data_IF_163197613966
#
_entry.id   IF_163197613966
#
_cell.length_a   1.000
_cell.length_b   1.000
_cell.length_c   1.000
_cell.angle_alpha   90.00
_cell.angle_beta   90.00
_cell.angle_gamma   90.00
#
_symmetry.space_group_name_H-M   'P 1'
#
loop_
_entity.id
_entity.type
_entity.pdbx_description
1 polymer ?
#
# COMPACT_ATOMS: atom_id res chain seq x y z
N UNK A 1 -6.73 -26.52 -18.54
CA UNK A 1 -6.55 -27.85 -16.73
C UNK A 1 -7.86 -27.40 -16.10
N UNK A 2 -8.31 -28.21 -15.80
CA UNK A 2 -9.92 -28.02 -14.56
C UNK A 2 -9.29 -28.31 -12.90
N UNK A 3 -9.83 -27.88 -12.33
CA UNK A 3 -9.48 -27.69 -10.76
C UNK A 3 -9.88 -28.76 -10.09
N UNK A 4 -8.90 -29.40 -9.50
CA UNK A 4 -9.30 -31.05 -9.01
C UNK A 4 -9.61 -30.99 -7.49
N UNK A 5 -11.12 -30.50 -7.71
CA UNK A 5 -11.75 -29.81 -6.27
C UNK A 5 -12.32 -31.19 -5.62
N UNK A 6 -11.81 -31.52 -3.85
CA UNK A 6 -12.62 -32.28 -3.17
C UNK A 6 -14.48 -31.55 -2.74
N UNK A 7 -14.20 -30.39 -2.77
CA UNK A 7 -15.14 -29.29 -2.05
C UNK A 7 -15.00 -28.62 -3.16
N UNK A 8 -16.71 -27.23 -2.74
CA UNK A 8 -15.96 -26.24 -3.49
C UNK A 8 -15.38 -25.47 -3.64
N UNK A 9 -14.72 -24.69 -4.61
CA UNK A 9 -14.05 -22.97 -4.51
C UNK A 9 -14.73 -22.05 -4.90
N UNK A 10 -14.75 -21.08 -3.36
CA UNK A 10 -15.23 -20.25 -3.74
C UNK A 10 -14.47 -19.09 -4.04
N UNK A 11 -14.58 -17.91 -5.12
CA UNK A 11 -13.56 -17.18 -5.58
C UNK A 11 -14.54 -16.41 -5.48
N UNK A 12 -13.82 -15.02 -4.66
CA UNK A 12 -14.56 -13.37 -4.05
C UNK A 12 -13.71 -12.54 -4.01
N UNK A 13 -14.36 -10.96 -4.56
CA UNK A 13 -13.92 -10.31 -5.13
C UNK A 13 -14.92 -9.11 -3.91
N UNK A 14 -14.05 -7.72 -3.39
CA UNK A 14 -14.98 -7.16 -3.06
C UNK A 14 -14.87 -5.79 -3.21
N UNK A 15 -15.94 -4.47 -3.74
CA UNK A 15 -15.23 -2.71 -3.58
C UNK A 15 -15.96 -2.59 -1.80
N UNK A 16 -15.02 -1.33 -1.93
CA UNK A 16 -15.85 -1.47 -0.22
C UNK A 16 -15.64 0.50 -0.25
N UNK A 17 -16.36 1.10 0.53
CA UNK A 17 -16.08 2.72 0.57
C UNK A 17 -14.71 3.39 1.03
N UNK A 18 -13.58 2.54 1.36
CA UNK A 18 -12.41 2.81 1.15
C UNK A 18 -11.75 1.81 1.78
N UNK A 19 -10.27 2.23 2.06
CA UNK A 19 -8.97 1.05 3.16
C UNK A 19 -9.33 1.14 4.26
N UNK A 20 -9.83 1.40 5.14
CA UNK A 20 -9.70 1.40 6.48
C UNK A 20 -11.08 -0.10 7.23
N UNK A 21 -10.73 -1.16 7.01
CA UNK A 21 -11.61 -1.87 7.48
C UNK A 21 -12.40 -1.92 8.86
N UNK A 22 -11.74 -1.13 9.69
CA UNK A 22 -12.67 -0.80 11.36
C UNK A 22 -13.74 0.31 10.90
N UNK A 23 -13.74 0.91 9.49
CA UNK A 23 -14.41 2.66 9.27
C UNK A 23 -14.93 2.43 8.34
N UNK A 24 -15.02 1.92 6.90
CA UNK A 24 -15.02 1.08 5.78
C UNK A 24 -16.00 0.12 5.76
N UNK A 25 -16.90 -0.03 4.74
CA UNK A 25 -18.06 -1.03 4.65
C UNK A 25 -17.90 -1.62 2.66
N UNK A 26 -18.27 -2.89 3.07
CA UNK A 26 -18.78 -3.27 1.45
C UNK A 26 -19.55 -2.60 0.79
N UNK A 27 -19.30 -2.15 -0.68
CA UNK A 27 -20.81 -1.75 -1.64
C UNK A 27 -20.69 -2.98 -2.49
N UNK A 28 -20.08 -3.85 -2.96
CA UNK A 28 -19.82 -4.63 -4.07
C UNK A 28 -19.14 -5.67 -3.65
N UNK A 29 -20.03 -6.98 -3.78
CA UNK A 29 -19.33 -8.57 -3.49
C UNK A 29 -19.54 -9.19 -4.72
N UNK A 30 -18.94 -10.08 -5.26
CA UNK A 30 -18.78 -10.85 -6.00
C UNK A 30 -18.30 -12.48 -5.66
N UNK A 31 -19.52 -13.00 -5.90
CA UNK A 31 -18.53 -14.63 -5.95
C UNK A 31 -18.41 -15.41 -7.35
N UNK A 32 -17.66 -16.67 -7.59
CA UNK A 32 -17.38 -17.00 -8.59
C UNK A 32 -17.22 -18.62 -7.32
N UNK A 33 -18.58 -19.32 -7.79
CA UNK A 33 -18.62 -20.74 -6.82
C UNK A 33 -18.10 -21.73 -7.64
N UNK A 34 -17.22 -22.57 -7.92
CA UNK A 34 -16.77 -24.05 -8.57
C UNK A 34 -16.67 -24.59 -8.28
N UNK A 35 -17.46 -25.66 -8.49
CA UNK A 35 -17.84 -27.29 -7.80
C UNK A 35 -16.99 -28.43 -8.24
N UNK A 36 -17.03 -29.32 -7.29
CA UNK A 36 -16.11 -30.46 -7.91
C UNK A 36 -16.96 -31.00 -9.06
N UNK A 37 -16.01 -30.97 -10.61
CA UNK A 37 -17.01 -31.55 -11.35
C UNK A 37 -17.42 -30.23 -12.64
N UNK A 38 -16.87 -29.39 -12.53
CA UNK A 38 -16.66 -27.86 -13.43
C UNK A 38 -17.77 -27.27 -13.34
N UNK A 39 -19.04 -27.16 -12.66
CA UNK A 39 -20.21 -26.42 -12.69
C UNK A 39 -19.78 -25.49 -11.77
N UNK A 40 -20.36 -24.12 -12.47
CA UNK A 40 -20.39 -22.73 -11.96
C UNK A 40 -21.38 -22.00 -11.39
N UNK A 41 -20.86 -21.28 -10.69
CA UNK A 41 -22.62 -20.36 -10.37
C UNK A 41 -22.06 -19.14 -9.81
N UNK A 42 -22.62 -17.72 -10.40
CA UNK A 42 -21.85 -16.38 -9.94
C UNK A 42 -22.80 -16.05 -9.44
N UNK A 43 -22.74 -14.76 -8.42
CA UNK A 43 -23.67 -14.08 -8.03
C UNK A 43 -22.71 -12.63 -7.55
N UNK A 44 -23.55 -11.84 -7.44
CA UNK A 44 -22.99 -10.24 -7.23
C UNK A 44 -24.10 -9.54 -6.73
N UNK A 45 -23.38 -9.14 -5.63
CA UNK A 45 -24.70 -7.74 -4.61
C UNK A 45 -23.77 -6.49 -4.65
N UNK A 46 -24.68 -5.76 -4.86
CA UNK A 46 -24.64 -4.27 -4.74
C UNK A 46 -25.43 -3.75 -3.44
N UNK A 47 -24.51 -3.49 -2.30
CA UNK A 47 -24.57 -3.42 -0.50
C UNK A 47 -24.93 -1.81 -0.70
N UNK A 48 -25.41 -1.95 0.11
CA UNK A 48 -25.46 -0.34 0.49
C UNK A 48 -24.75 -0.34 2.19
N UNK A 49 -23.92 0.56 2.08
CA UNK A 49 -22.88 0.88 2.98
C UNK A 49 -23.51 1.22 4.33
N UNK A 50 -24.30 0.71 5.49
CA UNK A 50 -24.74 0.92 6.71
C UNK A 50 -24.21 1.32 7.95
N UNK A 51 -24.84 2.45 8.54
CA UNK A 51 -23.87 2.54 10.04
C UNK A 51 -24.90 1.82 10.55
N UNK A 52 -25.37 1.13 11.26
CA UNK A 52 -26.01 0.81 12.59
C UNK A 52 -25.78 1.30 13.47
N UNK A 53 -25.11 1.79 14.06
CA UNK A 53 -25.19 2.54 15.41
C UNK A 53 -25.80 4.07 15.02
N UNK A 54 -25.72 4.78 14.03
CA UNK A 54 -25.65 6.19 13.75
C UNK A 54 -27.49 6.06 12.78
N UNK A 55 -27.72 4.96 12.08
CA UNK A 55 -28.86 4.44 11.29
C UNK A 55 -28.56 4.89 9.98
N UNK A 56 -27.48 5.52 9.64
CA UNK A 56 -27.57 6.31 8.04
C UNK A 56 -26.36 5.51 7.64
N UNK A 57 -26.38 5.58 5.85
CA UNK A 57 -25.43 5.36 4.97
C UNK A 57 -24.18 5.81 5.14
N UNK A 58 -23.39 5.53 5.34
CA UNK A 58 -21.86 5.66 5.17
C UNK A 58 -21.37 5.80 3.81
N UNK A 59 -20.95 7.43 3.86
CA UNK A 59 -20.68 7.75 2.49
C UNK A 59 -19.15 6.94 2.23
N UNK A 60 -19.30 7.28 0.56
CA UNK A 60 -18.23 6.16 -0.48
C UNK A 60 -17.09 7.86 -0.12
N UNK A 61 -15.70 7.20 -0.23
CA UNK A 61 -14.30 7.94 -0.20
C UNK A 61 -14.39 8.24 -1.57
N UNK A 62 -14.44 9.31 -2.16
CA UNK A 62 -14.22 10.28 -3.44
C UNK A 62 -13.09 9.30 -4.21
N UNK A 63 -11.87 9.16 -3.46
CA UNK A 63 -10.96 8.28 -3.95
C UNK A 63 -11.07 6.69 -4.54
N UNK A 64 -11.95 6.01 -3.43
CA UNK A 64 -12.39 4.91 -3.62
C UNK A 64 -13.59 4.30 -5.15
N UNK A 65 -14.53 5.93 -4.91
CA UNK A 65 -14.96 5.78 -6.12
C UNK A 65 -14.39 6.11 -7.61
N UNK A 66 -13.66 6.93 -7.71
CA UNK A 66 -12.81 7.10 -8.73
C UNK A 66 -12.20 5.81 -9.22
N UNK A 67 -12.01 5.02 -8.14
CA UNK A 67 -11.40 3.08 -8.50
C UNK A 67 -12.70 2.73 -9.14
N UNK A 68 -13.45 2.54 -8.17
CA UNK A 68 -14.53 1.43 -8.26
C UNK A 68 -15.86 2.15 -9.14
N UNK A 69 -16.10 3.42 -9.78
CA UNK A 69 -17.27 3.85 -10.38
C UNK A 69 -18.62 3.77 -9.52
N UNK A 70 -18.58 3.19 -8.58
CA UNK A 70 -19.82 3.58 -7.94
C UNK A 70 -20.28 4.83 -6.57
N UNK A 71 -21.07 5.45 -6.96
CA UNK A 71 -21.43 6.60 -6.24
C UNK A 71 -22.75 6.37 -5.09
N UNK A 72 -22.62 7.19 -4.26
CA UNK A 72 -23.80 6.95 -2.84
C UNK A 72 -25.18 6.12 -3.69
N UNK A 73 -25.48 8.01 -4.83
CA UNK A 73 -26.64 7.85 -5.17
C UNK A 73 -27.44 6.34 -5.84
N UNK A 74 -26.02 5.21 -6.53
CA UNK A 74 -25.99 4.00 -6.77
C UNK A 74 -26.61 2.97 -5.78
N UNK A 75 -26.40 3.63 -4.57
CA UNK A 75 -26.44 2.36 -3.29
C UNK A 75 -27.50 2.29 -2.67
N UNK A 76 -28.41 3.85 -3.08
CA UNK A 76 -29.67 4.36 -1.86
C UNK A 76 -30.81 2.95 -1.76
N UNK A 77 -31.19 2.51 -3.30
CA UNK A 77 -32.34 1.36 -3.01
C UNK A 77 -31.75 -0.10 -2.92
N UNK A 78 -30.64 -0.10 -2.61
CA UNK A 78 -29.88 -1.42 -2.69
C UNK A 78 -29.79 -2.19 -0.96
N UNK A 79 -29.87 -3.59 -0.94
CA UNK A 79 -29.99 -4.42 0.76
C UNK A 79 -29.07 -3.73 1.53
N UNK A 80 -29.05 -3.63 2.75
CA UNK A 80 -27.88 -3.46 3.24
C UNK A 80 -26.94 -4.77 3.56
N UNK A 81 -25.58 -4.91 4.21
CA UNK A 81 -25.15 -6.42 4.25
C UNK A 81 -25.77 -6.90 5.30
N UNK A 82 -26.46 -6.45 6.15
CA UNK A 82 -27.40 -7.60 7.11
C UNK A 82 -28.91 -8.26 6.21
N UNK A 83 -28.90 -7.58 5.32
CA UNK A 83 -30.39 -7.69 4.83
C UNK A 83 -29.86 -8.84 3.81
N UNK A 84 -28.78 -9.14 3.33
CA UNK A 84 -27.77 -10.38 2.46
C UNK A 84 -27.16 -11.49 2.79
N UNK A 85 -27.05 -11.24 4.54
CA UNK A 85 -25.72 -11.86 5.11
C UNK A 85 -25.98 -13.36 5.15
N UNK A 86 -27.52 -13.82 5.26
CA UNK A 86 -27.63 -15.14 5.38
C UNK A 86 -27.16 -15.81 4.00
N UNK A 87 -27.75 -15.06 2.60
CA UNK A 87 -27.25 -15.56 1.63
C UNK A 87 -25.78 -15.39 1.45
N UNK A 88 -25.22 -14.31 2.08
CA UNK A 88 -23.92 -14.55 1.51
C UNK A 88 -23.33 -15.49 2.74
N UNK A 89 -23.95 -15.70 3.71
CA UNK A 89 -23.44 -17.09 4.56
C UNK A 89 -23.47 -18.74 4.30
N UNK A 90 -25.10 -18.64 2.92
CA UNK A 90 -25.16 -19.88 2.29
C UNK A 90 -24.30 -20.12 1.30
N UNK A 91 -23.44 -19.06 0.45
CA UNK A 91 -22.60 -19.54 -0.24
C UNK A 91 -21.40 -20.23 0.09
N UNK A 92 -20.51 -19.35 0.92
CA UNK A 92 -19.58 -19.72 1.80
C UNK A 92 -19.86 -20.71 2.41
N UNK A 93 -21.02 -21.50 2.65
CA UNK A 93 -20.61 -22.68 3.39
C UNK A 93 -21.07 -23.90 2.64
N UNK A 94 -19.80 -24.70 3.38
CA UNK A 94 -19.36 -26.11 2.59
C UNK A 94 -18.27 -25.98 1.62
N UNK A 95 -17.72 -24.26 1.45
CA UNK A 95 -16.88 -24.26 0.28
C UNK A 95 -15.21 -23.57 1.03
N UNK A 96 -14.34 -24.13 0.23
CA UNK A 96 -12.84 -23.34 0.16
C UNK A 96 -12.61 -22.04 0.05
N UNK A 97 -11.82 -21.40 0.11
CA UNK A 97 -11.78 -20.00 -0.51
C UNK A 97 -10.78 -19.74 -1.11
N UNK A 98 -11.30 -18.80 -2.29
CA UNK A 98 -9.78 -18.19 -3.04
C UNK A 98 -10.01 -16.55 -3.28
N UNK A 99 -8.90 -16.07 -3.73
CA UNK A 99 -8.96 -14.83 -4.38
C UNK A 99 -7.81 -14.19 -4.60
N UNK A 100 -7.50 -12.74 -5.21
CA UNK A 100 -6.19 -12.15 -5.10
C UNK A 100 -5.82 -10.79 -4.45
N UNK A 101 -4.94 -11.31 -3.76
CA UNK A 101 -4.72 -10.60 -2.33
C UNK A 101 -6.42 -10.78 -1.56
N UNK A 102 -6.49 -11.28 -0.96
CA UNK A 102 -7.87 -11.11 -0.44
C UNK A 102 -7.99 -11.52 0.94
N UNK A 103 -6.74 -12.28 1.19
CA UNK A 103 -6.09 -12.73 2.61
C UNK A 103 -5.88 -11.56 3.28
N UNK A 104 -5.34 -10.15 2.85
CA UNK A 104 -5.32 -9.15 3.36
C UNK A 104 -6.11 -7.93 4.03
N UNK A 105 -7.19 -7.89 2.89
CA UNK A 105 -8.19 -6.86 2.54
C UNK A 105 -9.73 -7.43 2.62
N UNK A 106 -9.96 -8.21 1.48
CA UNK A 106 -11.41 -8.94 0.96
C UNK A 106 -12.49 -9.80 2.26
N UNK A 107 -11.18 -10.41 2.77
CA UNK A 107 -11.68 -11.60 3.61
C UNK A 107 -11.59 -10.79 5.13
N UNK A 108 -11.24 -10.22 5.53
CA UNK A 108 -10.63 -9.48 6.87
C UNK A 108 -12.18 -7.94 6.71
N UNK A 109 -12.38 -7.44 5.43
CA UNK A 109 -13.30 -6.99 5.45
C UNK A 109 -15.18 -7.48 5.26
N UNK A 110 -15.06 -8.84 5.10
CA UNK A 110 -16.27 -9.84 4.39
C UNK A 110 -16.38 -10.33 6.54
N UNK A 111 -15.70 -10.43 6.91
CA UNK A 111 -15.33 -10.95 8.38
C UNK A 111 -15.77 -9.79 9.46
N UNK A 112 -15.87 -8.38 8.99
CA UNK A 112 -16.01 -7.20 9.59
C UNK A 112 -17.14 -7.25 9.78
N UNK A 113 -17.43 -6.95 8.41
CA UNK A 113 -19.52 -7.28 7.92
C UNK A 113 -20.21 -8.05 8.48
N UNK A 114 -19.72 -9.33 8.84
CA UNK A 114 -20.69 -10.42 9.24
C UNK A 114 -20.61 -9.82 10.67
N UNK A 115 -19.33 -9.28 11.80
CA UNK A 115 -19.52 -9.17 13.05
C UNK A 115 -20.49 -7.64 13.14
N UNK A 116 -20.67 -6.70 12.40
CA UNK A 116 -21.25 -6.01 12.22
C UNK A 116 -23.10 -6.57 12.46
N UNK A 117 -23.28 -7.46 11.41
CA UNK A 117 -24.55 -7.77 11.09
C UNK A 117 -25.20 -8.78 12.54
N UNK A 118 -24.31 -9.31 12.98
CA UNK A 118 -24.25 -9.74 14.41
C UNK A 118 -24.48 -9.06 15.79
N UNK A 119 -23.17 -7.62 15.66
CA UNK A 119 -24.01 -6.89 16.35
C UNK A 119 -25.09 -6.38 16.18
N UNK A 120 -25.83 -5.60 15.52
CA UNK A 120 -26.79 -5.70 14.82
C UNK A 120 -28.09 -6.27 14.95
N UNK A 121 -28.20 -7.53 15.51
CA UNK A 121 -28.65 -8.28 16.06
C UNK A 121 -28.92 -10.09 14.75
N UNK A 122 -28.12 -10.09 14.32
CA UNK A 122 -28.67 -11.12 12.84
C UNK A 122 -27.82 -12.20 13.30
N UNK A 123 -28.91 -13.41 13.62
CA UNK A 123 -28.07 -14.53 14.79
C UNK A 123 -27.54 -15.60 12.74
N UNK A 124 -26.09 -15.30 12.60
CA UNK A 124 -25.31 -15.93 11.83
C UNK A 124 -24.69 -16.85 12.33
N UNK A 125 -24.56 -17.87 11.78
CA UNK A 125 -23.79 -19.28 11.78
C UNK A 125 -22.53 -19.35 10.72
N UNK A 126 -21.49 -18.67 10.63
CA UNK A 126 -20.76 -18.41 9.59
C UNK A 126 -19.28 -18.39 10.63
N UNK A 127 -18.61 -19.14 10.23
CA UNK A 127 -17.32 -19.10 10.44
C UNK A 127 -16.02 -18.74 9.09
N UNK A 128 -15.24 -18.05 9.35
CA UNK A 128 -14.27 -17.83 8.00
C UNK A 128 -12.73 -17.72 7.97
N UNK A 129 -12.72 -19.25 9.48
CA UNK A 129 -11.47 -19.93 10.11
C UNK A 129 -11.49 -20.81 9.35
N UNK A 130 -12.51 -21.49 9.07
CA UNK A 130 -12.59 -23.08 8.96
C UNK A 130 -12.29 -23.68 7.22
N UNK A 131 -13.00 -22.41 6.44
CA UNK A 131 -12.39 -22.59 5.11
C UNK A 131 -10.85 -22.38 4.83
N UNK A 132 -10.29 -23.71 4.51
CA UNK A 132 -8.79 -23.14 3.61
C UNK A 132 -9.30 -22.15 2.74
N UNK A 133 -7.89 -21.16 2.32
CA UNK A 133 -7.62 -20.04 2.05
C UNK A 133 -7.12 -19.97 0.57
N UNK A 134 -6.91 -20.03 -0.67
CA UNK A 134 -6.34 -19.37 -1.72
C UNK A 134 -6.04 -18.64 -2.07
N UNK A 135 -4.71 -17.24 -1.85
CA UNK A 135 -4.34 -16.41 -2.10
C UNK A 135 -3.46 -16.35 -3.63
N UNK A 136 -4.09 -16.29 -4.67
CA UNK A 136 -3.56 -16.02 -5.67
C UNK A 136 -2.46 -15.72 -5.94
N UNK A 137 -2.49 -14.42 -5.84
CA UNK A 137 -1.50 -13.21 -5.21
C UNK A 137 -0.25 -13.67 -4.82
N UNK A 138 -0.75 -14.79 -3.72
CA UNK A 138 0.24 -14.94 -2.55
C UNK A 138 1.22 -16.12 -3.92
N UNK A 139 0.29 -17.07 -4.62
CA UNK A 139 0.85 -18.29 -5.74
C UNK A 139 1.55 -17.45 -6.62
N UNK A 140 1.41 -16.54 -7.07
CA UNK A 140 1.98 -15.71 -7.96
C UNK A 140 3.23 -15.18 -7.50
N UNK A 141 3.34 -14.41 -6.46
CA UNK A 141 4.48 -14.09 -6.16
C UNK A 141 5.85 -14.88 -5.43
N UNK A 142 5.03 -16.22 -5.30
CA UNK A 142 6.12 -17.06 -5.05
C UNK A 142 6.96 -17.93 -6.22
N UNK A 143 5.72 -17.82 -7.37
CA UNK A 143 6.48 -18.76 -8.57
C UNK A 143 6.73 -17.80 -9.43
N UNK A 144 6.49 -16.62 -9.13
CA UNK A 144 7.06 -15.31 -10.24
C UNK A 144 8.30 -14.46 -9.38
N UNK A 145 9.20 -14.90 -8.49
CA UNK A 145 9.92 -14.08 -7.88
C UNK A 145 10.81 -12.94 -8.49
N UNK A 146 10.62 -11.76 -7.93
CA UNK A 146 11.02 -10.09 -8.31
C UNK A 146 12.28 -10.05 -7.80
N UNK A 147 13.74 -10.85 -8.39
CA UNK A 147 14.87 -10.69 -7.78
C UNK A 147 15.50 -10.57 -9.23
N UNK A 148 16.80 -10.40 -9.50
CA UNK A 148 17.74 -10.20 -10.59
C UNK A 148 17.83 -11.30 -11.56
N UNK A 149 17.68 -12.84 -11.23
CA UNK A 149 17.60 -13.93 -11.97
C UNK A 149 16.35 -13.63 -12.52
N UNK A 150 15.13 -13.66 -11.77
CA UNK A 150 13.98 -13.54 -12.44
C UNK A 150 13.66 -12.23 -13.43
N UNK A 151 14.15 -11.33 -13.26
CA UNK A 151 14.35 -10.07 -14.01
C UNK A 151 15.11 -10.54 -15.76
N UNK A 152 16.42 -10.85 -14.97
CA UNK A 152 17.25 -11.67 -16.26
C UNK A 152 16.39 -12.86 -17.43
N UNK A 153 16.02 -13.65 -16.58
CA UNK A 153 15.02 -14.84 -17.46
C UNK A 153 13.76 -13.95 -18.21
N UNK A 154 13.74 -12.59 -17.85
CA UNK A 154 12.09 -12.13 -18.16
C UNK A 154 12.89 -11.32 -19.62
N UNK A 155 13.57 -10.22 -19.31
CA UNK A 155 14.23 -9.39 -20.16
C UNK A 155 15.54 -9.84 -21.33
N UNK A 156 16.20 -11.10 -20.99
CA UNK A 156 17.03 -11.35 -21.61
C UNK A 156 16.83 -12.75 -22.30
N UNK A 157 16.08 -13.71 -22.52
CA UNK A 157 15.63 -14.70 -23.42
C UNK A 157 15.38 -15.68 -22.95
N UNK A 158 15.22 -15.79 -21.36
CA UNK A 158 14.47 -17.03 -20.66
C UNK A 158 15.34 -17.74 -20.08
N UNK A 159 16.56 -17.70 -20.28
CA UNK A 159 17.65 -18.40 -19.56
C UNK A 159 18.02 -17.30 -18.44
N UNK A 160 19.26 -18.44 -17.47
CA UNK A 160 19.58 -17.86 -16.15
C UNK A 160 21.06 -17.57 -16.76
N UNK A 161 21.65 -16.54 -16.10
CA UNK A 161 23.14 -15.92 -16.54
C UNK A 161 24.07 -16.99 -15.18
N UNK A 162 25.28 -17.19 -15.83
CA UNK A 162 26.16 -18.35 -15.06
C UNK A 162 26.99 -17.63 -13.58
N UNK A 163 27.23 -18.18 -12.95
CA UNK A 163 27.70 -17.56 -11.74
C UNK A 163 27.20 -16.59 -10.38
N UNK A 164 25.33 -16.71 -10.83
CA UNK A 164 24.80 -16.01 -10.26
C UNK A 164 25.36 -15.63 -7.98
N UNK A 165 25.13 -14.69 -8.04
CA UNK A 165 26.13 -14.34 -6.67
C UNK A 165 27.52 -14.10 -6.67
N UNK A 166 28.10 -13.96 -7.94
CA UNK A 166 29.35 -13.35 -7.83
C UNK A 166 29.07 -11.87 -8.49
N UNK A 167 29.75 -10.83 -7.47
CA UNK A 167 29.28 -9.48 -7.75
C UNK A 167 29.31 -8.81 -9.16
N UNK A 168 30.41 -9.42 -9.98
CA UNK A 168 30.67 -9.29 -11.60
C UNK A 168 29.24 -9.64 -12.27
N UNK A 169 29.11 -10.87 -12.32
CA UNK A 169 28.49 -11.72 -12.89
C UNK A 169 26.89 -10.93 -12.35
N UNK A 170 26.85 -10.15 -11.54
CA UNK A 170 25.21 -10.02 -10.97
C UNK A 170 25.12 -8.61 -11.53
N UNK A 171 26.47 -7.62 -11.41
CA UNK A 171 26.68 -6.47 -12.15
C UNK A 171 26.46 -6.34 -13.77
N UNK A 172 26.96 -7.48 -14.47
CA UNK A 172 26.34 -7.81 -15.56
C UNK A 172 25.55 -7.83 -16.20
N UNK A 173 24.64 -8.81 -15.53
CA UNK A 173 23.55 -9.47 -15.42
C UNK A 173 22.46 -7.94 -15.41
N UNK A 174 22.40 -7.01 -14.19
CA UNK A 174 21.97 -5.79 -14.14
C UNK A 174 22.15 -4.88 -15.26
N UNK A 175 22.98 -4.47 -16.12
CA UNK A 175 23.39 -3.92 -16.97
C UNK A 175 22.55 -4.68 -18.62
N UNK A 176 23.02 -6.12 -18.33
CA UNK A 176 21.98 -6.54 -19.56
C UNK A 176 20.63 -6.26 -19.31
N UNK A 177 20.25 -6.46 -18.39
CA UNK A 177 18.24 -6.27 -18.05
C UNK A 177 18.26 -4.60 -18.62
N UNK A 178 18.81 -3.78 -17.99
CA UNK A 178 18.95 -2.19 -18.15
C UNK A 178 18.47 -1.59 -19.71
N UNK A 179 19.48 -2.94 -20.78
CA UNK A 179 19.74 -2.35 -21.94
C UNK A 179 18.09 -3.18 -22.47
N UNK A 180 17.73 -4.12 -21.97
CA UNK A 180 16.32 -4.88 -22.61
C UNK A 180 15.05 -4.50 -22.41
N UNK A 181 15.35 -3.28 -20.64
CA UNK A 181 14.19 -2.64 -20.46
C UNK A 181 14.15 -1.33 -21.02
N UNK A 182 15.10 -1.08 -21.80
CA UNK A 182 14.87 0.52 -23.02
C UNK A 182 14.35 -0.05 -24.17
N UNK A 183 15.29 -1.40 -24.91
CA UNK A 183 14.52 -1.94 -26.04
C UNK A 183 13.39 -2.16 -25.64
N UNK A 184 12.61 -2.61 -24.56
CA UNK A 184 11.35 -2.71 -24.19
C UNK A 184 10.44 -1.74 -24.38
N UNK A 185 10.75 -0.73 -23.94
CA UNK A 185 9.77 0.10 -23.17
C UNK A 185 10.21 1.75 -23.68
N UNK A 186 9.22 1.76 -24.83
CA UNK A 186 9.18 2.90 -25.61
C UNK A 186 9.01 4.36 -24.73
N UNK A 187 8.88 4.49 -23.53
CA UNK A 187 8.74 5.46 -22.55
C UNK A 187 10.01 5.99 -21.90
N UNK A 188 10.83 4.53 -21.81
CA UNK A 188 11.89 4.69 -21.37
C UNK A 188 13.59 5.74 -22.14
N UNK A 189 13.89 6.50 -21.75
CA UNK A 189 14.46 7.38 -22.31
C UNK A 189 16.09 7.03 -22.23
N UNK A 190 16.61 6.57 -23.33
CA UNK A 190 18.23 5.72 -22.99
C UNK A 190 19.00 7.37 -22.80
N UNK A 191 19.08 7.89 -21.41
CA UNK A 191 19.43 8.89 -20.70
C UNK A 191 19.46 8.87 -19.33
N UNK A 192 20.67 8.71 -18.60
CA UNK A 192 21.00 8.66 -17.53
C UNK A 192 19.82 9.61 -16.60
N UNK A 193 19.97 11.16 -16.88
CA UNK A 193 19.21 11.81 -16.03
C UNK A 193 17.87 11.93 -16.28
N UNK A 194 17.04 11.34 -17.18
CA UNK A 194 15.92 10.91 -17.49
C UNK A 194 15.48 9.72 -16.74
N UNK A 195 16.44 8.33 -16.79
CA UNK A 195 15.86 7.17 -15.91
C UNK A 195 16.39 7.26 -14.90
N UNK A 196 16.88 8.40 -13.77
CA UNK A 196 17.03 8.84 -12.65
C UNK A 196 16.02 9.76 -12.44
N UNK A 197 15.23 10.95 -12.87
CA UNK A 197 13.71 10.69 -12.89
C UNK A 197 12.91 10.39 -13.05
N UNK A 198 12.72 9.21 -13.95
CA UNK A 198 11.25 8.74 -14.12
C UNK A 198 11.49 7.19 -12.48
N UNK A 199 12.36 7.19 -11.94
CA UNK A 199 12.54 6.13 -10.93
C UNK A 199 12.00 7.08 -9.68
N UNK A 200 12.28 8.58 -9.73
CA UNK A 200 12.17 9.46 -8.67
C UNK A 200 13.48 9.39 -7.55
N UNK A 201 13.45 10.53 -6.86
CA UNK A 201 14.54 10.74 -6.02
C UNK A 201 13.80 10.49 -4.58
N UNK A 202 13.69 8.94 -4.04
CA UNK A 202 12.79 8.97 -3.40
C UNK A 202 13.52 8.87 -1.56
N UNK A 203 14.84 9.07 -1.93
CA UNK A 203 15.71 8.68 -0.04
C UNK A 203 16.66 10.23 -0.16
N UNK A 204 16.78 10.54 0.55
CA UNK A 204 18.22 12.01 1.00
C UNK A 204 18.92 10.86 1.69
N UNK A 205 19.20 10.25 2.27
CA UNK A 205 20.10 9.18 2.96
C UNK A 205 19.74 8.14 2.14
N UNK A 206 20.79 6.93 2.00
CA UNK A 206 20.97 5.99 1.58
C UNK A 206 20.77 4.75 2.31
N UNK A 207 20.07 4.60 3.29
CA UNK A 207 19.59 3.93 4.95
C UNK A 207 17.91 4.41 4.64
N UNK A 208 17.15 5.19 4.24
CA UNK A 208 15.86 5.17 3.89
C UNK A 208 15.37 6.00 5.26
N UNK A 209 16.33 6.99 6.38
CA UNK A 209 15.46 7.19 7.20
C UNK A 209 15.33 9.10 7.09
N UNK A 210 16.29 9.34 5.91
CA UNK A 210 15.15 10.42 5.50
C UNK A 210 14.87 10.73 3.90
N UNK A 211 13.55 11.09 3.68
CA UNK A 211 13.00 10.85 2.19
C UNK A 211 12.35 12.28 2.01
N UNK A 212 12.10 12.03 0.94
CA UNK A 212 10.90 13.11 0.21
C UNK A 212 9.63 12.54 0.15
N UNK A 213 8.96 13.66 0.54
CA UNK A 213 7.65 13.57 0.61
C UNK A 213 7.03 14.15 -0.99
N UNK A 214 5.40 13.82 -1.21
CA UNK A 214 4.73 14.29 -2.53
C UNK A 214 5.11 15.74 -3.01
N UNK A 215 5.63 16.61 -1.75
CA UNK A 215 5.83 17.88 -1.81
C UNK A 215 7.31 18.62 -2.02
N UNK A 216 8.20 17.04 -2.04
CA UNK A 216 9.45 17.45 -2.10
C UNK A 216 10.15 17.77 -1.00
N UNK A 217 9.95 18.14 0.18
CA UNK A 217 9.96 18.18 1.43
C UNK A 217 10.72 16.61 1.71
N UNK A 218 12.16 17.29 3.00
CA UNK A 218 12.17 15.96 3.34
C UNK A 218 11.89 15.86 4.46
N UNK A 219 11.50 14.57 5.00
CA UNK A 219 10.97 14.21 5.78
C UNK A 219 10.98 12.66 6.54
N UNK A 220 11.19 12.76 8.24
CA UNK A 220 11.45 11.34 9.08
C UNK A 220 11.27 10.61 8.49
N UNK A 221 11.55 9.68 8.23
CA UNK A 221 10.78 7.80 8.15
C UNK A 221 10.89 7.36 8.96
N UNK A 222 10.97 7.60 10.47
CA UNK A 222 11.70 6.36 11.52
C UNK A 222 11.33 7.13 12.62
N UNK A 223 10.41 5.76 13.51
CA UNK A 223 10.66 6.44 15.12
C UNK A 223 9.47 7.36 15.70
N UNK A 224 10.07 8.28 16.61
CA UNK A 224 8.29 8.79 17.05
C UNK A 224 8.49 10.15 15.90
N UNK A 225 9.03 10.22 15.33
CA UNK A 225 8.86 11.79 14.22
C UNK A 225 8.62 11.34 12.88
N UNK A 226 8.25 10.13 12.78
CA UNK A 226 7.87 9.45 11.20
C UNK A 226 6.75 10.39 10.70
N UNK A 227 6.96 10.52 9.27
CA UNK A 227 6.26 11.55 8.67
C UNK A 227 6.58 13.27 8.86
N UNK A 228 6.82 13.58 9.98
CA UNK A 228 7.08 14.99 9.93
C UNK A 228 8.41 15.81 9.36
N UNK A 229 8.26 16.94 9.01
CA UNK A 229 9.42 17.07 8.29
C UNK A 229 10.97 17.61 9.21
N UNK A 230 12.08 17.55 8.48
CA UNK A 230 13.18 17.30 9.35
C UNK A 230 13.25 18.67 9.93
N UNK A 231 12.72 19.83 9.27
CA UNK A 231 12.81 21.61 9.61
C UNK A 231 12.11 21.55 11.09
N UNK A 232 10.56 20.93 11.08
CA UNK A 232 9.42 20.73 12.29
C UNK A 232 10.65 20.28 13.26
N UNK A 233 11.30 18.69 12.98
CA UNK A 233 11.74 18.71 14.57
C UNK A 233 12.80 19.02 15.23
N UNK A 234 13.80 20.15 13.77
CA UNK A 234 14.56 21.14 14.34
C UNK A 234 14.30 22.15 14.85
N UNK A 235 13.16 22.80 14.70
CA UNK A 235 12.38 23.90 15.32
C UNK A 235 11.83 23.25 16.51
N UNK A 236 11.25 22.25 16.59
CA UNK A 236 10.41 21.66 18.51
C UNK A 236 11.22 20.80 18.71
N UNK A 237 12.13 20.32 18.77
CA UNK A 237 13.29 19.11 19.67
C UNK A 237 14.72 19.14 18.78
N UNK A 238 15.35 20.30 18.94
CA UNK A 238 16.77 20.26 18.22
C UNK A 238 17.84 19.36 18.64
N UNK A 239 17.26 18.75 19.96
CA UNK A 239 18.06 17.40 20.74
C UNK A 239 17.80 16.14 20.35
N UNK A 240 17.16 16.24 19.47
CA UNK A 240 16.78 15.16 18.23
C UNK A 240 18.25 14.97 17.31
N UNK A 241 18.49 15.83 16.74
CA UNK A 241 19.75 15.40 15.61
C UNK A 241 20.48 15.21 16.74
N UNK A 242 21.66 15.86 18.06
CA UNK A 242 22.20 15.13 18.49
C UNK A 242 22.03 13.55 19.07
N UNK A 243 20.73 13.05 19.47
CA UNK A 243 20.17 11.93 19.26
C UNK A 243 20.89 10.42 18.39
N UNK A 244 20.45 10.99 17.02
CA UNK A 244 20.57 10.69 16.03
C UNK A 244 22.33 10.45 15.68
N UNK A 245 23.06 11.28 16.25
CA UNK A 245 23.93 11.17 15.83
C UNK A 245 25.11 10.28 16.37
N UNK A 246 24.48 10.61 17.56
CA UNK A 246 25.22 9.43 19.05
C UNK A 246 24.37 8.04 18.65
N UNK A 247 23.51 7.86 17.96
CA UNK A 247 22.71 6.85 18.09
C UNK A 247 23.46 5.72 16.84
N UNK A 248 22.72 4.57 16.88
CA UNK A 248 23.19 3.33 16.26
C UNK A 248 22.84 3.50 14.69
N UNK A 249 22.86 4.72 14.17
CA UNK A 249 22.58 5.09 12.60
C UNK A 249 23.91 4.72 11.95
N UNK A 250 23.74 4.74 10.35
CA UNK A 250 24.59 4.93 9.40
C UNK A 250 24.94 6.05 9.34
N UNK A 251 26.50 6.07 8.89
CA UNK A 251 27.58 7.31 9.02
C UNK A 251 26.92 8.62 7.91
N UNK A 252 26.38 7.97 7.23
CA UNK A 252 25.43 8.86 6.15
C UNK A 252 24.40 9.47 6.54
N UNK A 253 23.32 9.14 6.83
CA UNK A 253 22.40 9.78 8.03
C UNK A 253 23.25 10.51 8.64
N UNK A 254 23.74 10.09 9.75
CA UNK A 254 24.35 11.27 10.61
C UNK A 254 24.69 12.53 10.24
N UNK A 255 25.43 12.21 8.92
CA UNK A 255 25.76 13.05 8.23
C UNK A 255 25.11 14.39 7.54
N UNK A 256 23.93 13.76 7.20
CA UNK A 256 22.58 14.26 6.50
C UNK A 256 22.10 14.99 7.96
N UNK A 257 21.94 14.64 8.81
CA UNK A 257 21.00 15.13 9.75
C UNK A 257 22.22 16.54 10.68
N UNK A 258 23.58 15.77 10.47
CA UNK A 258 24.28 17.28 10.40
C UNK A 258 24.33 18.31 9.85
N UNK A 259 24.41 18.30 8.35
CA UNK A 259 23.92 19.31 7.47
C UNK A 259 22.74 19.90 7.39
N UNK A 260 22.13 19.57 7.56
CA UNK A 260 20.48 20.30 7.74
C UNK A 260 20.13 20.95 9.30
N UNK A 261 21.45 19.95 10.48
CA UNK A 261 20.94 20.76 11.13
C UNK A 261 22.07 22.90 11.13
N UNK A 262 23.51 22.41 10.68
CA UNK A 262 24.45 23.21 10.23
C UNK A 262 23.59 24.44 9.14
N UNK A 263 22.50 23.98 7.76
CA UNK A 263 22.25 24.98 7.27
C UNK A 263 21.21 25.66 8.08
N UNK A 264 20.12 25.00 8.97
CA UNK A 264 19.04 25.72 9.32
C UNK A 264 19.57 26.78 10.46
N UNK A 265 20.69 26.07 11.65
CA UNK A 265 21.19 27.34 12.08
C UNK A 265 22.08 28.24 12.03
N UNK A 266 22.45 28.48 10.15
CA UNK A 266 23.16 29.56 9.22
C UNK A 266 21.96 29.66 9.33
N UNK A 267 20.65 29.70 8.53
CA UNK A 267 19.63 30.47 8.56
C UNK A 267 19.00 31.28 9.92
N UNK A 268 18.89 30.56 10.80
CA UNK A 268 18.46 31.40 11.96
C UNK A 268 19.55 32.86 12.40
N UNK A 269 20.88 32.61 12.18
CA UNK A 269 21.51 33.70 12.17
C UNK A 269 21.72 34.71 11.16
N UNK A 270 21.38 34.13 10.01
CA UNK A 270 21.02 35.70 8.62
C UNK A 270 19.82 36.43 9.21
N UNK A 271 18.51 35.44 9.38
CA UNK A 271 17.64 36.13 10.16
C UNK A 271 18.04 37.15 11.16
N UNK A 272 18.51 37.08 12.65
CA UNK A 272 18.71 38.03 13.20
C UNK A 272 19.55 38.61 12.97
N UNK A 273 20.50 38.70 11.77
CA UNK A 273 21.35 39.43 11.49
C UNK A 273 20.79 40.56 10.59
N UNK A 274 19.85 40.13 9.41
CA UNK A 274 18.68 40.92 8.61
C UNK A 274 17.65 41.65 9.28
N UNK A 275 17.55 41.36 10.50
CA UNK A 275 16.00 42.08 11.43
C UNK A 275 16.48 43.26 11.53
N UNK A 276 14.82 44.30 11.47
CA UNK A 276 15.26 45.87 12.09
C UNK A 276 16.06 46.05 13.31
N UNK A 277 17.89 46.60 12.68
CA UNK A 277 18.27 47.05 13.80
C UNK A 277 17.24 48.27 14.64
N UNK A 278 17.44 48.23 15.87
CA UNK A 278 16.88 49.30 16.71
C UNK A 278 17.33 50.48 16.58
N UNK A 279 16.35 51.00 15.68
CA UNK A 279 17.37 52.56 15.14
C UNK A 279 18.05 53.29 16.63
N UNK A 280 19.02 53.86 16.31
CA UNK A 280 19.83 55.02 16.49
C UNK A 280 19.01 55.99 17.25
N UNK A 281 18.72 55.91 18.20
CA UNK A 281 17.94 56.59 19.04
C UNK A 281 19.09 58.26 19.07
N UNK A 282 18.56 59.12 18.31
CA UNK A 282 19.23 60.49 18.28
C UNK A 282 19.70 60.73 19.78
N UNK A 283 21.08 61.02 20.29
CA UNK A 283 21.65 61.32 21.06
C UNK A 283 21.59 63.18 20.56
N UNK A 284 20.55 63.86 21.15
CA UNK A 284 21.05 65.24 21.31
C UNK A 284 20.36 65.52 22.98
#
# INVERSE_FOLDING_TARGET
MELNLSRPLLFFDIESTGLNIPADSIIELSFVKIFPGGEERIKTWKIKPWDYENRCQRPINPEASKVNHITDDMLTDCPTFFDVADEVAGWIKDSDLAGFNSSKFDLPMLAEEFERAKLAGKDLKVNLHEPLMVDVQNIYHMMEPRNLRAAYRFYCGGEDFDNAHSAEADTLATYEVLKAQLDRYAELKNDVKALSAFVGKKYVDFSGHLIYDDKGQVIINFGKHKGKTIRQVFDTEPSYFSWVRNGSFTLDTKAQFARFEEHFKMEKLSEKWNGPHPGNGRLF
#
